data_IF_434694393543
#
_entry.id   IF_434694393543
#
_cell.length_a   1.000
_cell.length_b   1.000
_cell.length_c   1.000
_cell.angle_alpha   90.00
_cell.angle_beta   90.00
_cell.angle_gamma   90.00
#
_symmetry.space_group_name_H-M   'P 1'
#
loop_
_entity.id
_entity.type
_entity.pdbx_description
1 polymer ?
#
# COMPACT_ATOMS: atom_id res chain seq x y z
N UNK A 1 22.69 9.39 -7.96
CA UNK A 1 20.95 9.43 -7.10
C UNK A 1 20.57 10.27 -6.40
N UNK A 2 19.10 11.75 -6.92
CA UNK A 2 18.42 12.30 -5.83
C UNK A 2 17.69 11.32 -5.58
N UNK A 3 17.67 11.15 -4.33
CA UNK A 3 16.49 10.19 -2.93
C UNK A 3 15.31 10.57 -2.97
N UNK A 4 14.40 10.17 -3.32
CA UNK A 4 12.67 10.39 -3.92
C UNK A 4 12.55 11.21 -2.85
N UNK A 5 13.13 11.30 -1.53
CA UNK A 5 12.84 12.07 -0.26
C UNK A 5 12.86 13.51 -1.04
N UNK A 6 13.47 14.09 -1.61
CA UNK A 6 13.51 15.57 -2.02
C UNK A 6 12.60 15.67 -3.14
N UNK A 7 11.39 14.83 -3.33
CA UNK A 7 10.92 14.67 -4.42
C UNK A 7 9.32 15.37 -3.65
N UNK A 8 8.85 14.82 -2.30
CA UNK A 8 7.94 15.10 -1.46
C UNK A 8 8.12 16.06 -0.62
N UNK A 9 8.35 17.35 -0.93
CA UNK A 9 7.99 18.77 0.13
C UNK A 9 7.07 18.68 1.09
N UNK A 10 6.67 19.68 1.93
CA UNK A 10 6.60 20.09 3.32
C UNK A 10 5.15 20.28 2.28
N UNK A 11 4.68 20.98 0.94
CA UNK A 11 3.57 21.57 0.62
C UNK A 11 2.71 20.30 0.51
N UNK A 12 3.88 19.24 -0.42
CA UNK A 12 2.94 18.14 -0.45
C UNK A 12 2.12 17.28 0.40
N UNK A 13 3.25 17.84 1.73
CA UNK A 13 2.61 16.62 3.11
C UNK A 13 1.38 17.28 3.43
N UNK A 14 1.41 18.81 3.49
CA UNK A 14 0.16 19.73 4.17
C UNK A 14 -1.10 19.77 3.26
N UNK A 15 -0.68 19.53 1.83
CA UNK A 15 -1.62 19.34 0.70
C UNK A 15 -2.23 17.21 1.03
N UNK A 16 -1.72 16.62 1.38
CA UNK A 16 -2.30 15.53 2.16
C UNK A 16 -2.67 15.32 2.87
N UNK A 17 -2.40 15.77 3.88
CA UNK A 17 -3.25 15.78 5.30
C UNK A 17 -4.32 16.79 5.28
N UNK A 18 -4.62 17.47 4.52
CA UNK A 18 -5.77 18.82 4.24
C UNK A 18 -6.76 17.43 3.75
N UNK A 19 -6.04 16.82 2.63
CA UNK A 19 -7.03 16.27 1.50
C UNK A 19 -7.94 14.65 2.63
N UNK A 20 -6.68 14.55 3.59
CA UNK A 20 -7.15 13.23 4.50
C UNK A 20 -8.43 13.62 5.67
N UNK A 21 -8.65 14.76 5.54
CA UNK A 21 -9.64 15.94 6.85
C UNK A 21 -10.61 16.07 5.95
N UNK A 22 -11.36 16.07 4.57
CA UNK A 22 -12.37 16.50 3.91
C UNK A 22 -13.56 15.06 3.88
N UNK A 23 -14.88 15.79 4.36
CA UNK A 23 -15.28 14.66 5.20
C UNK A 23 -16.15 13.50 3.98
N UNK A 24 -16.07 14.21 3.08
CA UNK A 24 -16.66 13.36 1.51
C UNK A 24 -15.62 12.30 1.48
N UNK A 25 -14.58 12.52 1.35
CA UNK A 25 -13.29 11.73 0.98
C UNK A 25 -13.15 10.91 1.43
N UNK A 26 -13.47 11.07 3.47
CA UNK A 26 -13.42 10.44 4.77
C UNK A 26 -14.16 9.34 4.45
N UNK A 27 -15.75 9.76 3.98
CA UNK A 27 -16.81 8.73 3.82
C UNK A 27 -16.38 7.63 2.73
N UNK A 28 -15.99 8.05 1.38
CA UNK A 28 -15.70 7.07 0.70
C UNK A 28 -14.35 6.20 0.75
N UNK A 29 -13.61 6.93 1.57
CA UNK A 29 -12.17 6.28 1.98
C UNK A 29 -12.75 5.13 2.98
N UNK A 30 -13.77 5.24 3.94
CA UNK A 30 -14.25 4.67 5.07
C UNK A 30 -14.33 3.17 4.36
N UNK A 31 -15.36 3.16 3.02
CA UNK A 31 -15.50 1.66 2.66
C UNK A 31 -14.55 0.97 2.31
N UNK A 32 -13.22 1.41 1.13
CA UNK A 32 -12.32 1.20 1.06
C UNK A 32 -11.25 0.22 2.14
N UNK A 33 -11.08 1.42 3.18
CA UNK A 33 -10.34 0.62 4.43
C UNK A 33 -10.88 -0.53 5.11
N UNK A 34 -12.41 0.16 5.03
CA UNK A 34 -13.28 -1.41 5.70
C UNK A 34 -12.94 -2.76 5.11
N UNK A 35 -12.90 -2.83 4.06
CA UNK A 35 -12.67 -3.71 2.94
C UNK A 35 -11.25 -4.38 3.09
N UNK A 36 -9.90 -3.12 2.90
CA UNK A 36 -8.76 -3.58 3.25
C UNK A 36 -8.73 -4.69 5.24
N UNK A 37 -9.08 -3.88 6.05
CA UNK A 37 -8.99 -4.16 7.45
C UNK A 37 -10.10 -5.26 7.83
N UNK A 38 -10.43 -6.06 6.86
CA UNK A 38 -11.54 -7.21 7.30
C UNK A 38 -9.99 -8.68 6.55
N UNK A 39 -9.49 -8.00 5.91
CA UNK A 39 -8.45 -9.19 5.33
C UNK A 39 -7.32 -9.16 6.00
N UNK A 40 -6.98 -8.02 6.87
CA UNK A 40 -5.92 -7.81 7.93
C UNK A 40 -6.19 -8.67 9.18
N UNK A 41 -4.75 -9.24 10.03
CA UNK A 41 -4.61 -9.27 11.03
C UNK A 41 -3.66 -9.48 11.87
N UNK A 42 -3.65 -8.85 13.18
CA UNK A 42 -2.83 -8.74 13.96
C UNK A 42 -1.93 -7.58 13.98
N UNK A 43 -0.52 -7.26 13.99
CA UNK A 43 0.28 -6.11 13.76
C UNK A 43 0.39 -6.34 12.47
N UNK A 44 0.36 -5.21 11.89
CA UNK A 44 0.23 -4.80 10.36
C UNK A 44 1.30 -3.76 10.15
N UNK A 45 2.07 -4.00 9.13
CA UNK A 45 2.93 -3.11 8.23
C UNK A 45 2.21 -2.53 7.22
N UNK A 46 1.81 -1.00 7.37
CA UNK A 46 1.13 -0.09 6.62
C UNK A 46 2.54 0.73 5.47
N UNK A 47 2.40 0.22 4.19
CA UNK A 47 3.85 0.35 3.10
C UNK A 47 3.20 1.69 2.55
N UNK A 48 4.01 2.68 2.56
CA UNK A 48 3.37 4.19 2.08
C UNK A 48 1.62 4.46 2.87
N UNK A 49 2.48 4.76 4.09
CA UNK A 49 1.16 5.30 4.70
C UNK A 49 0.23 6.10 5.03
N UNK A 50 1.00 7.42 4.01
CA UNK A 50 0.80 8.41 3.82
C UNK A 50 0.24 9.37 5.29
N UNK A 51 -1.29 10.08 4.97
CA UNK A 51 -1.55 10.97 5.88
C UNK A 51 -2.17 9.95 7.35
N UNK A 52 -1.51 8.70 7.07
CA UNK A 52 -2.34 7.96 8.14
C UNK A 52 -3.14 7.14 8.66
N UNK A 53 -4.49 7.47 7.15
CA UNK A 53 -5.91 6.76 7.34
C UNK A 53 -6.17 5.36 7.79
N UNK A 54 -5.15 4.35 7.77
CA UNK A 54 -5.53 3.30 7.52
C UNK A 54 -4.53 2.69 9.36
N UNK A 55 -3.34 3.16 9.15
CA UNK A 55 -2.54 2.96 9.84
C UNK A 55 -3.26 3.47 11.48
N UNK A 56 -4.11 4.58 11.40
CA UNK A 56 -5.21 5.01 12.68
C UNK A 56 -6.00 3.80 13.29
N UNK A 57 -6.28 2.91 11.99
CA UNK A 57 -7.00 2.04 12.27
C UNK A 57 -6.50 0.57 12.54
N UNK A 58 -5.20 0.74 12.50
CA UNK A 58 -4.63 -0.86 12.78
C UNK A 58 -4.34 -1.06 14.58
N UNK A 59 -3.92 -2.36 15.04
CA UNK A 59 -3.73 -2.45 16.00
C UNK A 59 -2.40 -1.76 16.96
N UNK A 60 -2.84 -1.02 17.76
CA UNK A 60 -1.38 -0.15 18.29
C UNK A 60 0.21 -0.40 17.82
N UNK A 61 0.45 -1.54 17.86
CA UNK A 61 2.04 -2.66 17.38
C UNK A 61 2.01 -2.35 16.35
N UNK A 62 0.85 -1.66 15.30
CA UNK A 62 1.44 -1.86 14.01
C UNK A 62 2.69 -0.92 13.84
N UNK A 63 2.89 -0.49 12.46
CA UNK A 63 4.08 0.67 12.38
C UNK A 63 3.46 0.82 10.26
N UNK A 64 3.77 2.27 10.70
CA UNK A 64 3.44 2.67 9.53
C UNK A 64 4.32 3.69 8.59
N UNK A 65 4.70 2.85 7.38
CA UNK A 65 6.38 3.32 6.69
C UNK A 65 5.97 4.33 5.72
N UNK A 66 6.98 5.05 5.33
CA UNK A 66 6.89 6.32 4.92
C UNK A 66 7.87 7.43 4.30
N UNK A 67 8.16 7.38 3.35
CA UNK A 67 9.10 8.22 2.32
C UNK A 67 9.08 9.83 2.64
N UNK A 68 8.01 10.12 2.75
CA UNK A 68 7.73 11.79 3.47
C UNK A 68 8.10 12.47 4.65
N UNK A 69 9.48 12.63 5.26
CA UNK A 69 9.84 13.01 6.57
C UNK A 69 8.75 14.26 6.99
N UNK A 70 7.82 14.97 6.69
CA UNK A 70 6.80 15.95 7.55
C UNK A 70 5.78 15.00 7.00
N UNK A 71 5.24 13.60 6.68
CA UNK A 71 4.18 13.04 7.27
C UNK A 71 4.56 12.20 8.30
N UNK A 72 5.76 11.68 7.99
CA UNK A 72 6.24 10.90 9.48
C UNK A 72 6.28 11.54 10.77
N UNK A 73 6.71 13.10 10.94
CA UNK A 73 6.84 13.42 12.01
C UNK A 73 5.28 13.99 12.08
N UNK A 74 4.38 14.67 11.12
CA UNK A 74 2.99 15.13 11.78
C UNK A 74 2.08 13.39 12.38
N UNK A 75 2.30 12.63 11.75
CA UNK A 75 2.21 11.10 12.36
C UNK A 75 2.61 11.07 13.80
N UNK A 76 3.65 11.12 13.88
CA UNK A 76 4.67 10.63 15.41
C UNK A 76 3.61 11.77 16.62
N UNK A 77 3.34 13.15 15.82
CA UNK A 77 3.05 13.97 16.92
C UNK A 77 1.76 13.89 17.15
N UNK A 78 0.96 12.78 16.39
CA UNK A 78 -0.44 12.31 16.68
C UNK A 78 -0.50 11.23 17.34
N UNK A 79 0.57 10.85 17.81
CA UNK A 79 0.80 9.38 18.43
C UNK A 79 0.93 8.74 17.78
N UNK A 80 0.62 8.31 16.46
CA UNK A 80 1.13 7.05 15.39
C UNK A 80 2.25 6.39 15.48
N UNK A 81 2.65 5.39 15.49
CA UNK A 81 3.81 4.52 15.30
C UNK A 81 4.33 4.67 13.60
N UNK A 82 4.89 6.20 13.24
CA UNK A 82 5.44 5.89 11.84
C UNK A 82 6.93 6.36 11.74
N UNK A 83 7.19 5.46 10.79
CA UNK A 83 9.16 5.55 10.70
C UNK A 83 9.12 5.92 9.09
N UNK A 84 10.09 6.69 8.78
CA UNK A 84 10.80 7.02 7.75
C UNK A 84 11.36 6.28 7.00
N UNK A 85 10.86 5.70 6.23
CA UNK A 85 11.61 4.66 4.78
C UNK A 85 11.38 5.18 3.76
N UNK A 86 12.92 4.90 3.33
CA UNK A 86 13.11 4.95 1.85
C UNK A 86 13.47 3.36 1.55
N UNK A 87 12.50 2.88 0.86
CA UNK A 87 12.21 1.48 0.19
C UNK A 87 13.46 1.44 -1.06
N UNK A 88 13.76 2.53 -1.79
CA UNK A 88 14.94 2.55 -2.77
C UNK A 88 16.68 2.10 -1.80
N UNK A 89 16.98 2.98 -0.80
CA UNK A 89 17.99 2.35 -0.74
C UNK A 89 18.22 1.35 0.74
N UNK A 90 17.27 0.73 1.24
CA UNK A 90 17.12 -0.71 1.85
C UNK A 90 16.57 -1.64 0.78
N UNK A 91 16.76 -1.44 -0.60
CA UNK A 91 16.49 -2.42 -1.45
C UNK A 91 15.15 -3.01 -1.10
N UNK A 92 13.94 -2.22 -0.53
CA UNK A 92 12.61 -3.18 -0.34
C UNK A 92 12.87 -4.11 0.47
N UNK A 93 13.87 -4.30 1.58
CA UNK A 93 14.05 -5.25 2.06
C UNK A 93 13.02 -5.43 3.68
N UNK A 94 12.99 -3.78 3.74
CA UNK A 94 12.58 -4.14 5.34
C UNK A 94 13.63 -4.07 6.75
N UNK A 95 14.74 -4.06 6.59
CA UNK A 95 15.38 -4.49 7.07
C UNK A 95 15.40 -3.68 8.87
N UNK A 96 15.18 -2.49 8.57
CA UNK A 96 14.70 -2.24 10.19
C UNK A 96 13.52 -2.82 10.81
N UNK A 97 12.99 -3.80 10.82
CA UNK A 97 11.76 -4.10 10.84
C UNK A 97 12.07 -5.50 11.72
N UNK A 98 11.41 -5.84 12.90
CA UNK A 98 11.42 -7.00 13.40
C UNK A 98 11.04 -8.57 12.84
N UNK A 99 11.78 -9.40 12.99
CA UNK A 99 10.67 -10.88 13.10
C UNK A 99 10.12 -11.42 13.92
N UNK A 100 9.08 -11.85 12.69
CA UNK A 100 7.89 -12.65 13.97
C UNK A 100 7.29 -11.43 14.16
N UNK A 101 7.07 -10.49 14.67
CA UNK A 101 6.74 -9.00 14.94
C UNK A 101 5.30 -8.64 14.25
N UNK A 102 5.25 -8.85 13.14
CA UNK A 102 4.15 -8.75 12.04
C UNK A 102 3.52 -9.59 11.75
N UNK A 103 1.97 -9.93 11.65
CA UNK A 103 1.35 -10.60 10.71
C UNK A 103 0.68 -10.56 9.53
N UNK A 104 0.49 -9.03 9.06
CA UNK A 104 -0.14 -8.71 8.03
C UNK A 104 0.88 -7.70 7.56
N UNK A 105 0.60 -7.00 6.12
CA UNK A 105 1.47 -6.61 5.22
C UNK A 105 0.13 -5.47 4.51
N UNK A 106 0.18 -4.46 4.33
CA UNK A 106 -0.51 -3.63 3.24
C UNK A 106 0.14 -2.52 2.30
N UNK A 107 -0.01 -2.64 1.03
CA UNK A 107 0.49 -1.40 0.36
C UNK A 107 -0.74 -1.21 -0.56
N UNK A 108 -0.94 0.44 -0.66
CA UNK A 108 -1.75 0.71 -0.80
C UNK A 108 -1.59 2.06 -1.73
N UNK A 109 -2.14 2.30 -3.55
CA UNK A 109 -1.75 3.17 -4.28
C UNK A 109 -0.28 3.46 -3.41
N UNK A 110 0.80 2.88 -3.98
CA UNK A 110 2.28 3.10 -4.02
C UNK A 110 2.88 1.90 -5.14
N UNK A 111 2.06 1.23 -5.30
CA UNK A 111 2.36 -0.52 -6.51
C UNK A 111 2.45 0.66 -7.83
N UNK A 112 1.55 1.04 -8.43
CA UNK A 112 1.82 1.57 -9.30
C UNK A 112 2.50 2.43 -9.85
N UNK A 113 3.38 3.82 -8.88
CA UNK A 113 4.20 4.40 -8.93
C UNK A 113 5.65 3.94 -9.49
N UNK A 114 6.10 2.41 -9.40
CA UNK A 114 7.38 2.30 -9.81
C UNK A 114 7.44 1.97 -11.04
N UNK A 115 8.37 1.79 -11.82
CA UNK A 115 8.79 1.14 -12.80
C UNK A 115 8.75 0.10 -13.07
N UNK A 116 9.96 -0.53 -12.37
CA UNK A 116 9.35 -2.39 -12.33
C UNK A 116 8.72 -3.06 -11.18
N UNK A 117 7.39 -2.46 -11.18
CA UNK A 117 6.53 -2.76 -10.26
C UNK A 117 6.50 -4.58 -9.57
N UNK A 118 6.98 -5.41 -10.79
CA UNK A 118 7.34 -6.75 -10.47
C UNK A 118 7.99 -7.32 -9.55
N UNK A 119 9.01 -6.26 -10.20
CA UNK A 119 10.45 -6.65 -9.38
C UNK A 119 10.43 -6.22 -7.94
N UNK A 120 9.87 -5.18 -7.20
CA UNK A 120 9.24 -4.18 -6.37
C UNK A 120 8.29 -5.16 -5.49
N UNK A 121 7.35 -6.06 -6.44
CA UNK A 121 6.73 -7.09 -5.32
C UNK A 121 6.96 -8.08 -5.11
N UNK A 122 8.15 -8.36 -5.68
CA UNK A 122 8.96 -9.81 -5.62
C UNK A 122 9.86 -9.68 -4.19
N UNK A 123 10.16 -8.73 -4.29
CA UNK A 123 11.50 -8.00 -2.98
C UNK A 123 10.38 -8.06 -1.51
N UNK A 124 9.54 -6.99 -1.91
CA UNK A 124 8.55 -7.00 -0.75
C UNK A 124 7.70 -8.24 0.20
N UNK A 125 7.33 -9.39 -1.14
CA UNK A 125 6.87 -10.41 -0.53
C UNK A 125 7.96 -11.11 0.00
N UNK A 126 8.89 -11.25 -0.42
CA UNK A 126 10.24 -11.71 0.09
C UNK A 126 10.83 -11.15 1.14
N UNK A 127 10.60 -9.80 1.60
CA UNK A 127 10.74 -9.21 2.91
C UNK A 127 9.75 -9.25 4.16
N UNK A 128 8.31 -9.87 3.67
CA UNK A 128 7.34 -9.99 3.95
C UNK A 128 7.58 -11.50 4.74
N UNK A 129 7.98 -12.07 3.80
CA UNK A 129 7.86 -13.94 4.22
C UNK A 129 9.05 -14.38 5.13
N UNK A 130 10.14 -13.49 4.77
CA UNK A 130 11.18 -12.95 6.07
C UNK A 130 10.89 -12.81 7.29
N UNK A 131 10.05 -11.67 7.37
CA UNK A 131 9.33 -10.90 8.78
C UNK A 131 8.85 -11.94 9.08
N UNK A 132 7.88 -13.31 9.00
CA UNK A 132 6.98 -13.87 9.64
C UNK A 132 5.56 -13.63 9.16
N UNK A 133 5.20 -12.70 8.02
CA UNK A 133 3.79 -11.92 7.62
C UNK A 133 3.34 -13.25 7.03
N UNK A 134 1.79 -13.73 7.38
CA UNK A 134 1.03 -14.66 6.36
C UNK A 134 -0.05 -13.99 5.72
N UNK A 135 -0.37 -12.74 5.69
CA UNK A 135 -1.30 -12.31 5.20
C UNK A 135 -0.68 -10.48 4.24
N UNK A 136 -0.80 -10.66 2.96
CA UNK A 136 -0.49 -9.50 2.22
C UNK A 136 -1.34 -8.97 1.43
N UNK A 137 -1.92 -7.84 1.62
CA UNK A 137 -3.07 -7.14 0.78
C UNK A 137 -2.55 -5.73 0.02
N UNK A 138 -2.83 -5.60 -0.93
CA UNK A 138 -2.19 -4.79 -2.17
C UNK A 138 -3.36 -3.95 -2.74
N UNK A 139 -3.50 -2.59 -2.67
CA UNK A 139 -4.55 -1.86 -3.42
C UNK A 139 -4.06 -0.98 -4.48
N UNK A 140 -5.05 -1.38 -5.67
CA UNK A 140 -3.89 -0.44 -6.52
C UNK A 140 -5.41 0.07 -7.88
N UNK A 141 -5.23 1.15 -8.16
CA UNK A 141 -6.03 2.27 -9.21
C UNK A 141 -6.46 1.34 -10.16
N UNK A 142 -8.05 1.04 -10.38
CA UNK A 142 -8.95 1.10 -11.98
C UNK A 142 -8.16 1.84 -12.93
N UNK A 143 -8.65 1.71 -14.07
CA UNK A 143 -8.14 2.09 -15.19
C UNK A 143 -8.51 3.92 -15.12
N UNK A 144 -9.58 4.21 -14.84
CA UNK A 144 -9.43 5.95 -14.75
C UNK A 144 -8.39 6.63 -13.62
N UNK A 145 -8.79 5.93 -12.79
CA UNK A 145 -7.82 6.52 -11.35
C UNK A 145 -6.03 6.11 -11.80
N UNK A 146 -5.76 5.37 -12.35
CA UNK A 146 -4.44 5.29 -12.82
C UNK A 146 -4.51 6.28 -13.99
N UNK A 147 -5.31 6.29 -14.77
CA UNK A 147 -5.18 7.82 -15.77
C UNK A 147 -5.26 9.24 -15.06
N UNK A 148 -5.34 9.20 -14.03
CA UNK A 148 -5.80 10.55 -13.42
C UNK A 148 -4.55 11.10 -13.03
N UNK A 149 -3.21 10.38 -12.71
CA UNK A 149 -2.31 10.89 -11.71
C UNK A 149 -1.49 10.68 -12.82
N UNK A 150 -0.56 11.64 -13.37
CA UNK A 150 0.74 11.64 -14.28
C UNK A 150 2.31 10.85 -13.63
N UNK A 151 2.10 10.63 -12.47
CA UNK A 151 3.08 9.85 -11.72
C UNK A 151 2.95 8.25 -11.79
N UNK A 152 2.12 7.68 -12.53
CA UNK A 152 1.43 6.08 -12.52
C UNK A 152 2.62 5.77 -13.88
N UNK A 153 3.29 4.89 -13.31
CA UNK A 153 4.26 4.06 -14.59
C UNK A 153 3.83 2.91 -15.21
N UNK A 154 3.14 2.19 -13.79
CA UNK A 154 2.76 0.49 -14.34
C UNK A 154 0.83 0.60 -13.66
N UNK A 155 0.35 0.11 -14.59
CA UNK A 155 -0.81 -0.03 -14.38
C UNK A 155 -0.98 -1.57 -14.56
N UNK A 156 -1.75 -2.01 -13.04
CA UNK A 156 -1.79 -3.25 -12.31
C UNK A 156 -2.69 -4.02 -12.69
N UNK A 157 -2.65 -5.19 -13.25
CA UNK A 157 -4.82 -5.62 -13.42
C UNK A 157 -4.28 -7.24 -13.00
N UNK A 158 -5.47 -7.98 -13.08
CA UNK A 158 -5.49 -9.61 -12.96
C UNK A 158 -4.81 -10.00 -14.13
N UNK A 159 -4.86 -9.45 -15.25
CA UNK A 159 -3.84 -9.64 -16.18
C UNK A 159 -2.41 -9.82 -16.36
N UNK A 160 -2.01 -8.29 -16.13
CA UNK A 160 -1.01 -8.27 -15.53
C UNK A 160 -0.53 -9.04 -14.58
N UNK A 161 -0.97 -9.73 -13.71
CA UNK A 161 -0.99 -10.14 -12.44
C UNK A 161 0.17 -11.51 -13.24
N UNK A 162 -0.98 -12.15 -13.58
CA UNK A 162 -0.84 -13.65 -14.50
C UNK A 162 0.38 -13.66 -15.04
N UNK A 163 0.72 -12.37 -16.00
CA UNK A 163 1.51 -12.34 -17.37
C UNK A 163 3.26 -11.93 -16.49
N UNK A 164 2.91 -11.52 -15.38
CA UNK A 164 4.76 -11.30 -14.93
C UNK A 164 4.68 -12.67 -13.63
N UNK A 165 4.06 -13.68 -13.25
CA UNK A 165 4.29 -14.95 -12.81
C UNK A 165 3.94 -14.45 -10.92
N UNK A 166 3.05 -13.28 -11.20
CA UNK A 166 2.32 -12.90 -9.74
C UNK A 166 1.22 -13.58 -8.51
N UNK A 167 1.04 -14.32 -9.38
CA UNK A 167 -0.26 -15.31 -8.91
C UNK A 167 0.27 -16.28 -7.81
N UNK A 168 1.55 -16.59 -8.12
CA UNK A 168 2.16 -17.02 -6.72
C UNK A 168 3.74 -17.00 -6.66
N UNK A 169 4.10 -16.06 -6.16
CA UNK A 169 5.47 -15.59 -5.59
C UNK A 169 5.98 -15.60 -3.67
N UNK A 170 7.05 -15.82 -3.82
CA UNK A 170 8.25 -15.69 -2.64
C UNK A 170 6.99 -16.28 -1.73
N UNK A 171 6.56 -17.12 -1.46
CA UNK A 171 5.62 -18.26 -0.81
C UNK A 171 4.27 -17.91 -0.31
N UNK A 172 4.11 -16.83 -1.14
CA UNK A 172 2.65 -16.21 -1.21
C UNK A 172 1.78 -16.72 -2.21
N UNK A 173 0.18 -16.84 -1.97
CA UNK A 173 -0.23 -17.17 -3.20
C UNK A 173 -1.61 -16.04 -2.99
N UNK A 174 -2.17 -16.04 -4.47
CA UNK A 174 -3.02 -15.01 -4.46
C UNK A 174 -4.67 -15.49 -4.52
N UNK A 175 -4.82 -15.12 -3.11
CA UNK A 175 -6.02 -15.55 -2.85
C UNK A 175 -7.60 -15.23 -3.18
N UNK A 176 -7.27 -13.75 -3.59
CA UNK A 176 -8.60 -13.30 -3.84
C UNK A 176 -7.86 -11.68 -4.79
N UNK A 177 -8.49 -11.57 -5.62
CA UNK A 177 -8.15 -10.67 -7.05
C UNK A 177 -9.47 -9.64 -7.45
N UNK A 178 -10.41 -8.57 -6.79
CA UNK A 178 -11.40 -8.67 -6.79
C UNK A 178 -11.70 -6.98 -6.66
N UNK A 179 -12.26 -6.40 -8.28
CA UNK A 179 -12.02 -4.92 -7.98
C UNK A 179 -13.64 -4.16 -7.12
N UNK A 180 -13.30 -3.46 -6.54
CA UNK A 180 -14.27 -2.44 -5.89
C UNK A 180 -14.49 -1.41 -6.33
N UNK A 181 -15.82 -0.49 -6.11
CA UNK A 181 -17.46 -0.92 -5.73
C UNK A 181 -17.45 -1.81 -6.67
N UNK A 182 -17.82 -2.39 -7.71
CA UNK A 182 -18.19 -3.00 -8.53
C UNK A 182 -17.16 -4.24 -8.69
N UNK A 183 -17.09 -5.51 -9.34
CA UNK A 183 -16.34 -6.30 -9.47
C UNK A 183 -16.54 -6.77 -10.99
N UNK A 184 -15.93 -5.75 -11.80
CA UNK A 184 -15.71 -5.35 -13.33
C UNK A 184 -15.07 -4.77 -13.50
N UNK A 185 -13.88 -5.22 -14.28
CA UNK A 185 -12.87 -4.47 -14.46
C UNK A 185 -13.01 -3.47 -15.61
N UNK A 186 -13.68 -3.61 -16.55
CA UNK A 186 -14.61 -2.48 -17.53
C UNK A 186 -14.98 -1.23 -16.18
N UNK A 187 -15.61 -1.53 -15.58
CA UNK A 187 -16.26 -0.47 -14.77
C UNK A 187 -15.36 0.78 -14.04
N UNK A 188 -14.19 -0.05 -14.35
CA UNK A 188 -12.88 1.35 -13.95
C UNK A 188 -12.51 2.10 -15.09
N UNK A 189 -12.95 2.22 -16.33
CA UNK A 189 -13.36 2.82 -17.65
C UNK A 189 -14.34 4.57 -17.24
N UNK A 190 -15.07 4.07 -16.48
CA UNK A 190 -15.86 5.32 -16.17
C UNK A 190 -15.52 5.99 -14.66
N UNK A 191 -15.36 4.96 -13.60
CA UNK A 191 -15.39 5.36 -12.21
C UNK A 191 -14.09 5.46 -11.15
N UNK A 192 -13.38 6.73 -11.34
CA UNK A 192 -12.00 7.37 -10.55
C UNK A 192 -12.00 6.77 -9.36
N UNK A 193 -12.93 6.40 -8.76
CA UNK A 193 -12.45 5.48 -7.26
C UNK A 193 -12.71 3.84 -7.30
N UNK A 194 -12.74 3.42 -8.24
CA UNK A 194 -12.57 1.92 -8.96
C UNK A 194 -11.58 1.53 -8.48
N UNK A 195 -11.05 0.52 -7.76
CA UNK A 195 -10.01 -0.21 -7.23
C UNK A 195 -9.61 -1.50 -7.55
N UNK A 196 -8.70 -1.93 -7.78
CA UNK A 196 -8.31 -3.50 -7.58
C UNK A 196 -7.70 -3.88 -6.39
N UNK A 197 -8.33 -4.86 -5.57
CA UNK A 197 -8.18 -5.70 -4.16
C UNK A 197 -7.40 -6.85 -4.36
N UNK A 198 -5.66 -6.77 -3.93
CA UNK A 198 -5.48 -8.35 -4.31
C UNK A 198 -4.95 -8.53 -2.43
N UNK A 199 -5.63 -9.77 -2.22
CA UNK A 199 -4.98 -10.87 -1.06
C UNK A 199 -4.61 -11.82 -1.02
N UNK A 200 -3.16 -11.88 -0.65
CA UNK A 200 -2.18 -13.05 -0.85
C UNK A 200 -2.38 -13.71 0.40
N UNK A 201 -1.81 -14.60 0.40
CA UNK A 201 -1.77 -15.66 1.63
C UNK A 201 -0.91 -16.38 1.64
N UNK A 202 0.19 -16.42 2.67
CA UNK A 202 1.13 -17.28 2.92
C UNK A 202 1.34 -19.20 2.64
N UNK A 203 1.85 -19.61 1.96
CA UNK A 203 1.40 -21.20 1.56
C UNK A 203 1.99 -21.76 3.53
N UNK A 204 1.39 -22.72 3.52
CA UNK A 204 1.38 -23.20 4.76
C UNK A 204 2.71 -24.50 4.77
#
# INVERSE_FOLDING_TARGET
MVSEISKFGSAYAAEQLRRSRHPLRRLIKKFYLDRVLRELRGPTIDFGCGAGQLLARLPADSVGLEVNPHLVQALQQAGMNARLYDAYSDDFSLSQLEVGHYESFTISHVLEHFDDTAAVMRKLWRACARLGVTTVVAVVPGAKGYAYDSTHKTFVTQAWLRQNGLSECEGFVLDKADYFPIDAEAFGNWFVFHELHLVYRRKP
#
